data_IF_864537889145
#
_entry.id   IF_864537889145
#
_cell.length_a   1.000
_cell.length_b   1.000
_cell.length_c   1.000
_cell.angle_alpha   90.00
_cell.angle_beta   90.00
_cell.angle_gamma   90.00
#
_symmetry.space_group_name_H-M   'P 1'
#
loop_
_entity.id
_entity.type
_entity.pdbx_description
1 polymer ?
#
# COMPACT_ATOMS: atom_id res chain seq x y z
N UNK A 1 -2.32 -11.88 28.68
CA UNK A 1 -3.03 -11.72 27.99
C UNK A 1 -2.28 -11.95 26.23
N UNK A 2 -3.52 -12.72 26.15
CA UNK A 2 -3.35 -13.35 24.62
C UNK A 2 -3.87 -12.17 23.73
N UNK A 3 -2.99 -11.60 23.00
CA UNK A 3 -2.70 -10.42 21.78
C UNK A 3 -3.63 -10.93 20.89
N UNK A 4 -4.64 -11.29 19.93
CA UNK A 4 -5.01 -12.22 18.89
C UNK A 4 -4.71 -11.35 17.65
N UNK A 5 -3.74 -11.64 16.67
CA UNK A 5 -3.63 -11.38 15.55
C UNK A 5 -4.28 -11.61 14.74
N UNK A 6 -5.48 -11.10 13.81
CA UNK A 6 -6.17 -12.08 13.21
C UNK A 6 -5.98 -11.19 11.48
N UNK A 7 -5.01 -11.78 10.36
CA UNK A 7 -5.03 -10.94 9.33
C UNK A 7 -5.48 -10.37 8.51
N UNK A 8 -7.06 -11.24 8.94
CA UNK A 8 -7.88 -10.75 8.02
C UNK A 8 -8.62 -9.52 7.75
N UNK A 9 -8.85 -9.36 9.28
CA UNK A 9 -9.26 -7.78 10.12
C UNK A 9 -8.58 -7.07 10.08
N UNK A 10 -7.26 -7.48 9.85
CA UNK A 10 -6.22 -5.89 10.05
C UNK A 10 -6.12 -5.30 8.94
N UNK A 11 -6.30 -3.98 9.54
CA UNK A 11 -6.45 -2.57 8.68
C UNK A 11 -4.97 -2.64 7.57
N UNK A 12 -3.93 -2.94 7.79
CA UNK A 12 -2.76 -2.78 7.01
C UNK A 12 -2.83 -4.06 6.15
N UNK A 13 -2.72 -5.16 6.68
CA UNK A 13 -2.80 -6.35 6.11
C UNK A 13 -3.55 -6.31 4.50
N UNK A 14 -5.03 -5.69 5.09
CA UNK A 14 -5.71 -5.72 3.92
C UNK A 14 -5.54 -4.78 2.66
N UNK A 15 -5.02 -3.97 3.11
CA UNK A 15 -3.97 -2.69 2.80
C UNK A 15 -2.90 -3.63 1.49
N UNK A 16 -2.35 -3.63 2.07
CA UNK A 16 -0.85 -4.39 1.18
C UNK A 16 -1.79 -5.87 0.12
N UNK A 17 -2.42 -6.28 1.00
CA UNK A 17 -3.04 -7.51 -0.22
C UNK A 17 -3.76 -6.98 -1.34
N UNK A 18 -5.04 -5.46 -0.86
CA UNK A 18 -5.07 -5.17 -2.08
C UNK A 18 -4.62 -4.59 -3.13
N UNK A 19 -3.24 -4.02 -2.70
CA UNK A 19 -2.60 -3.23 -3.62
C UNK A 19 -1.47 -4.46 -4.18
N UNK A 20 -1.01 -5.39 -3.49
CA UNK A 20 -0.05 -6.63 -3.79
C UNK A 20 -0.97 -7.59 -5.37
N UNK A 21 -2.37 -7.33 -4.99
CA UNK A 21 -3.34 -8.54 -5.81
C UNK A 21 -3.17 -7.41 -7.47
N UNK A 22 -3.66 -5.91 -7.45
CA UNK A 22 -3.85 -4.57 -7.86
C UNK A 22 -2.74 -4.65 -9.09
N UNK A 23 -1.35 -4.41 -8.23
CA UNK A 23 0.31 -3.85 -9.11
C UNK A 23 0.37 -5.34 -9.61
N UNK A 24 0.52 -6.80 -9.64
CA UNK A 24 0.76 -7.80 -9.57
C UNK A 24 0.31 -9.28 -10.31
N UNK A 25 -1.21 -8.68 -10.12
CA UNK A 25 -2.25 -10.01 -10.32
C UNK A 25 -3.51 -8.60 -11.39
N UNK A 26 -2.97 -8.90 -12.73
CA UNK A 26 -3.84 -7.89 -13.69
C UNK A 26 -5.02 -8.17 -13.39
N UNK A 27 -5.72 -9.46 -13.50
CA UNK A 27 -6.73 -10.13 -13.50
C UNK A 27 -8.27 -9.86 -12.04
N UNK A 28 -7.33 -9.10 -11.24
CA UNK A 28 -8.19 -9.00 -9.76
C UNK A 28 -8.83 -7.36 -9.98
N UNK A 29 -10.40 -8.02 -9.35
CA UNK A 29 -11.22 -6.87 -9.51
C UNK A 29 -10.98 -6.40 -7.89
N UNK A 30 -10.33 -4.92 -7.76
CA UNK A 30 -10.91 -4.42 -6.70
C UNK A 30 -11.58 -4.53 -5.93
N UNK A 31 -11.99 -5.44 -4.80
CA UNK A 31 -13.45 -5.59 -3.60
C UNK A 31 -13.11 -5.20 -2.36
N UNK A 32 -13.96 -4.30 -1.84
CA UNK A 32 -13.34 -3.60 -0.27
C UNK A 32 -14.05 -4.40 0.42
N UNK A 33 -13.97 -5.51 1.18
CA UNK A 33 -15.29 -6.50 2.33
C UNK A 33 -15.60 -5.47 2.84
N UNK A 34 -16.53 -5.79 3.92
CA UNK A 34 -17.28 -4.76 5.08
C UNK A 34 -16.32 -4.84 6.09
N UNK A 35 -15.97 -4.02 6.70
CA UNK A 35 -15.08 -3.67 7.44
C UNK A 35 -14.88 -2.00 8.10
N UNK A 36 -14.50 -2.18 9.32
CA UNK A 36 -15.13 -1.10 10.61
C UNK A 36 -14.45 -0.12 9.50
N UNK A 37 -12.88 0.07 9.32
CA UNK A 37 -12.28 0.75 8.61
C UNK A 37 -11.77 1.23 6.78
N UNK A 38 -13.33 0.34 6.38
CA UNK A 38 -13.38 0.39 4.82
C UNK A 38 -13.45 1.69 3.85
N UNK A 39 -13.47 3.61 4.93
CA UNK A 39 -13.15 3.92 4.21
C UNK A 39 -11.60 4.71 4.04
N UNK A 40 -11.61 4.34 5.15
CA UNK A 40 -9.58 4.42 4.85
C UNK A 40 -8.93 3.02 4.28
N UNK A 41 -9.48 2.33 3.95
CA UNK A 41 -9.20 1.02 3.19
C UNK A 41 -8.88 1.27 2.11
N UNK A 42 -9.75 1.98 1.41
CA UNK A 42 -10.55 2.29 0.21
C UNK A 42 -9.43 3.56 -0.01
N UNK A 43 -9.57 4.01 0.59
CA UNK A 43 -8.90 5.88 0.37
C UNK A 43 -7.12 5.33 0.26
N UNK A 44 -6.75 4.83 1.01
CA UNK A 44 -5.22 4.21 0.87
C UNK A 44 -4.77 3.36 -0.54
N UNK A 45 -5.71 2.52 -0.75
CA UNK A 45 -5.49 1.58 -1.91
C UNK A 45 -5.85 2.24 -3.37
N UNK A 46 -6.86 3.07 -3.06
CA UNK A 46 -7.24 3.75 -4.71
C UNK A 46 -6.45 4.87 -5.05
N UNK A 47 -5.78 6.08 -3.97
CA UNK A 47 -4.98 6.73 -3.69
C UNK A 47 -3.69 6.40 -4.16
N UNK A 48 -3.34 5.05 -3.63
CA UNK A 48 -1.78 4.95 -4.18
C UNK A 48 -1.96 4.39 -5.56
N UNK A 49 -2.71 3.96 -5.96
CA UNK A 49 -3.09 3.18 -7.65
C UNK A 49 -3.14 4.23 -8.07
N UNK A 50 -3.73 5.14 -8.30
CA UNK A 50 -4.39 7.14 -8.62
C UNK A 50 -2.72 7.28 -8.87
N UNK A 51 -2.28 7.44 -7.85
CA UNK A 51 -0.71 8.28 -7.50
C UNK A 51 0.14 7.58 -7.58
N UNK A 52 0.36 5.94 -8.29
CA UNK A 52 1.48 5.24 -8.61
C UNK A 52 2.86 5.80 -8.91
N UNK A 53 2.40 6.76 -10.16
CA UNK A 53 3.71 6.93 -10.80
C UNK A 53 4.26 8.41 -10.09
N UNK A 54 3.54 9.24 -9.20
CA UNK A 54 4.22 10.10 -8.41
C UNK A 54 4.68 9.97 -7.21
N UNK A 55 4.50 8.56 -6.12
CA UNK A 55 4.61 7.78 -5.90
C UNK A 55 6.16 7.31 -5.72
N UNK A 56 6.49 6.67 -6.90
CA UNK A 56 7.43 5.94 -7.67
C UNK A 56 8.39 7.04 -7.48
N UNK A 57 8.08 8.41 -8.50
CA UNK A 57 8.90 9.65 -8.51
C UNK A 57 9.64 10.23 -7.37
N UNK A 58 9.23 10.09 -6.23
CA UNK A 58 9.13 10.43 -4.50
C UNK A 58 10.40 9.18 -4.31
N UNK A 59 10.00 8.04 -4.39
CA UNK A 59 11.21 6.96 -4.09
C UNK A 59 12.33 7.33 -4.69
N UNK A 60 12.67 7.18 -5.99
CA UNK A 60 13.78 7.34 -6.65
C UNK A 60 14.25 8.75 -6.33
N UNK A 61 14.17 9.83 -5.66
CA UNK A 61 14.39 10.75 -5.69
C UNK A 61 14.89 10.90 -4.13
N UNK A 62 14.19 10.06 -3.12
CA UNK A 62 14.62 9.72 -1.54
C UNK A 62 15.64 8.71 -1.85
N UNK A 63 15.59 7.48 -2.61
CA UNK A 63 16.34 6.47 -2.80
C UNK A 63 17.98 6.70 -2.69
N UNK A 64 17.78 7.59 -4.31
CA UNK A 64 19.06 7.90 -4.73
C UNK A 64 19.34 6.55 -5.94
N UNK A 65 20.23 6.91 -7.02
CA UNK A 65 20.79 6.45 -7.90
C UNK A 65 21.00 4.81 -7.88
N UNK A 66 21.78 4.35 -6.79
CA UNK A 66 21.92 3.26 -6.40
C UNK A 66 21.01 2.24 -6.08
N UNK A 67 19.73 2.93 -5.83
CA UNK A 67 18.43 2.25 -5.18
C UNK A 67 17.84 1.89 -6.55
N UNK A 68 17.34 0.34 -6.78
CA UNK A 68 16.52 -0.12 -8.21
C UNK A 68 15.25 -0.48 -7.40
N UNK A 69 14.50 0.28 -7.28
CA UNK A 69 12.92 -0.23 -6.89
C UNK A 69 12.76 -1.79 -7.38
N UNK A 70 12.89 -1.39 -8.42
CA UNK A 70 12.39 -2.89 -9.75
C UNK A 70 12.87 -4.20 -8.95
N UNK A 71 13.92 -3.96 -8.25
CA UNK A 71 14.92 -5.30 -7.77
C UNK A 71 14.49 -5.85 -6.38
N UNK A 72 13.51 -4.59 -5.83
CA UNK A 72 13.04 -5.25 -4.39
C UNK A 72 11.50 -6.30 -4.68
N UNK A 73 11.74 -6.90 -3.30
CA UNK A 73 10.70 -7.70 -3.23
C UNK A 73 9.44 -7.45 -3.67
N UNK A 74 8.19 -7.88 -4.33
CA UNK A 74 7.04 -7.16 -4.79
C UNK A 74 6.33 -6.66 -3.57
N UNK A 75 6.33 -7.93 -2.05
CA UNK A 75 5.85 -6.86 -1.07
C UNK A 75 6.55 -6.12 -0.57
N UNK A 76 7.58 -6.22 -0.63
CA UNK A 76 8.64 -4.86 -0.02
C UNK A 76 8.12 -3.67 -1.11
N UNK A 77 8.02 -4.15 -2.44
CA UNK A 77 7.95 -2.77 -3.39
C UNK A 77 6.53 -2.22 -2.96
N UNK A 78 5.15 -3.30 -2.50
CA UNK A 78 3.88 -2.48 -2.11
C UNK A 78 3.97 -1.76 -0.98
N UNK A 79 4.90 -2.50 0.02
CA UNK A 79 4.53 -1.87 1.22
C UNK A 79 5.13 -0.94 1.23
N UNK A 80 6.15 -0.62 0.58
CA UNK A 80 6.57 1.07 0.25
C UNK A 80 6.01 2.19 -0.55
N UNK A 81 5.63 1.90 -1.13
CA UNK A 81 4.28 2.48 -1.77
C UNK A 81 3.26 2.97 -1.23
N UNK A 82 2.80 1.95 -0.46
CA UNK A 82 1.82 2.29 0.36
C UNK A 82 1.90 3.30 1.72
N UNK A 83 3.23 3.20 1.98
CA UNK A 83 3.85 4.15 2.68
C UNK A 83 4.38 5.66 2.74
N UNK A 84 4.62 5.59 1.85
CA UNK A 84 5.32 7.02 0.61
C UNK A 84 3.85 7.32 0.42
N UNK A 85 2.32 7.27 -0.07
CA UNK A 85 1.39 7.66 -0.17
C UNK A 85 0.90 8.30 1.22
N UNK A 86 0.89 7.42 2.41
CA UNK A 86 0.51 7.94 3.33
C UNK A 86 1.13 9.00 3.73
N UNK A 87 2.69 8.97 3.46
CA UNK A 87 3.54 10.44 4.11
C UNK A 87 3.62 11.29 2.96
N UNK A 88 3.20 11.22 1.75
CA UNK A 88 2.93 12.35 0.93
C UNK A 88 1.51 13.20 1.21
N UNK A 89 0.45 11.96 1.10
CA UNK A 89 -0.80 12.58 1.33
C UNK A 89 -1.67 13.35 2.61
N UNK A 90 -1.07 12.02 3.78
CA UNK A 90 -2.11 11.79 5.36
C UNK A 90 -0.57 11.71 6.15
N UNK A 91 0.24 13.35 6.08
CA UNK A 91 1.14 13.29 7.18
C UNK A 91 0.78 13.17 8.42
N UNK A 92 -0.55 13.69 8.52
CA UNK A 92 -1.54 13.70 9.90
C UNK A 92 -1.64 12.25 10.86
N UNK A 93 -1.80 10.97 9.70
CA UNK A 93 -1.74 9.76 10.47
C UNK A 93 -0.87 9.32 11.56
N UNK A 94 -1.28 9.01 12.39
CA UNK A 94 -0.69 8.58 13.31
C UNK A 94 -0.53 7.22 13.14
#
# INVERSE_FOLDING_TARGET
MKIHFNPKNNTRVIIIQKLYAKFYNEDNDLNFPKHRFKKFIKDIVLGTIERNDLILDELNNKLGDQFIFKNLDKIFQTILKAATYEFMYKPNLS
#
